data_IF_694261028186
#
_entry.id   IF_694261028186
#
_cell.length_a   1.000
_cell.length_b   1.000
_cell.length_c   1.000
_cell.angle_alpha   90.00
_cell.angle_beta   90.00
_cell.angle_gamma   90.00
#
_symmetry.space_group_name_H-M   'P 1'
#
loop_
_entity.id
_entity.type
_entity.pdbx_description
1 polymer ?
#
# COMPACT_ATOMS: atom_id res chain seq x y z
N UNK A 1 -25.15 -13.03 -15.50
CA UNK A 1 -23.96 -13.42 -14.63
C UNK A 1 -24.28 -11.90 -13.82
N UNK A 2 -24.15 -11.78 -12.35
CA UNK A 2 -24.08 -10.56 -11.49
C UNK A 2 -22.81 -11.16 -11.15
N UNK A 3 -22.21 -9.57 -11.69
CA UNK A 3 -21.17 -9.14 -10.84
C UNK A 3 -21.09 -8.76 -9.27
N UNK A 4 -20.56 -9.96 -9.02
CA UNK A 4 -20.47 -9.80 -7.23
C UNK A 4 -19.67 -8.60 -7.00
N UNK A 5 -20.44 -7.54 -6.60
CA UNK A 5 -19.79 -6.11 -5.77
C UNK A 5 -18.62 -7.14 -5.00
N UNK A 6 -17.55 -7.15 -4.95
CA UNK A 6 -17.28 -7.76 -3.93
C UNK A 6 -16.83 -5.65 -2.92
N UNK A 7 -17.68 -5.96 -1.67
CA UNK A 7 -17.81 -4.98 -0.82
C UNK A 7 -16.44 -4.66 -0.41
N UNK A 8 -15.51 -3.46 -0.63
CA UNK A 8 -14.76 -3.42 -0.33
C UNK A 8 -14.34 -2.60 1.00
N UNK A 9 -14.58 -4.24 1.79
CA UNK A 9 -13.93 -4.12 3.14
C UNK A 9 -12.51 -3.65 3.67
N UNK A 10 -12.28 -2.65 3.86
CA UNK A 10 -10.59 -2.47 4.35
C UNK A 10 -10.26 -3.56 5.31
N UNK A 11 -9.12 -4.48 5.03
CA UNK A 11 -8.62 -5.31 6.01
C UNK A 11 -8.23 -5.38 7.37
N UNK A 12 -8.60 -6.01 8.18
CA UNK A 12 -8.14 -5.36 9.66
C UNK A 12 -6.53 -5.34 9.73
N UNK A 13 -6.15 -6.44 8.98
CA UNK A 13 -4.76 -6.31 9.39
C UNK A 13 -3.71 -6.78 7.44
N UNK A 14 -2.47 -5.45 6.43
CA UNK A 14 -2.58 -5.92 6.21
C UNK A 14 -0.81 -6.55 5.91
N UNK A 15 -0.59 -7.68 6.01
CA UNK A 15 0.94 -7.75 5.72
C UNK A 15 1.67 -7.50 4.70
N UNK A 16 2.61 -7.24 5.13
CA UNK A 16 3.72 -6.37 4.33
C UNK A 16 5.19 -6.96 3.33
N UNK A 17 5.07 -7.31 2.36
CA UNK A 17 6.53 -7.65 2.31
C UNK A 17 7.11 -6.57 1.21
N UNK A 18 8.49 -6.38 1.80
CA UNK A 18 9.45 -5.55 0.65
C UNK A 18 9.83 -6.48 -0.40
N UNK A 19 9.30 -5.56 -1.58
CA UNK A 19 9.60 -5.89 -3.01
C UNK A 19 10.00 -4.46 -3.41
N UNK A 20 10.77 -3.98 -3.21
CA UNK A 20 11.11 -2.27 -3.44
C UNK A 20 12.76 -2.60 -4.07
N UNK A 21 13.48 -3.71 -3.54
CA UNK A 21 14.66 -4.11 -4.25
C UNK A 21 15.85 -3.12 -2.84
N UNK A 22 17.34 -2.86 -3.76
CA UNK A 22 17.75 -2.03 -2.71
C UNK A 22 17.33 -0.29 -2.44
N UNK A 23 17.72 0.09 -1.17
CA UNK A 23 17.74 1.49 -1.18
C UNK A 23 18.48 2.23 -2.15
N UNK A 24 17.61 3.36 -3.31
CA UNK A 24 18.18 4.03 -4.05
C UNK A 24 19.01 5.71 -3.23
N UNK A 25 19.81 5.64 -3.69
CA UNK A 25 20.71 7.05 -3.36
C UNK A 25 20.26 8.48 -2.81
N UNK A 26 18.50 8.87 -3.75
CA UNK A 26 18.21 9.55 -3.41
C UNK A 26 16.89 9.60 -2.61
N UNK A 27 16.64 8.11 -1.45
CA UNK A 27 15.77 7.32 -1.42
C UNK A 27 15.32 8.72 -0.30
N UNK A 28 14.24 9.01 -0.03
CA UNK A 28 13.82 9.65 1.26
C UNK A 28 13.53 9.17 2.39
N UNK A 29 13.98 9.03 3.69
CA UNK A 29 13.82 8.26 5.14
C UNK A 29 15.34 8.04 6.07
N UNK A 30 15.04 7.50 6.43
CA UNK A 30 16.44 7.01 7.29
C UNK A 30 15.96 5.57 8.23
N UNK A 31 17.28 5.11 8.40
CA UNK A 31 17.38 3.37 8.77
C UNK A 31 16.61 2.40 7.78
N UNK A 32 16.05 1.21 7.98
CA UNK A 32 15.29 0.77 7.11
C UNK A 32 13.84 1.45 6.45
N UNK A 33 13.68 2.31 7.20
CA UNK A 33 12.20 3.22 6.42
C UNK A 33 12.96 4.26 5.59
N UNK A 34 12.50 4.10 4.09
CA UNK A 34 12.60 5.11 2.82
C UNK A 34 11.75 4.79 2.24
N UNK A 35 11.37 5.46 1.38
CA UNK A 35 10.46 6.31 -0.18
C UNK A 35 11.43 6.72 -0.98
N UNK A 36 10.83 5.82 -2.19
CA UNK A 36 11.23 6.45 -3.43
C UNK A 36 10.12 8.37 -3.93
N UNK A 37 11.21 9.96 -3.97
CA UNK A 37 10.59 11.00 -3.77
C UNK A 37 9.77 11.38 -4.56
N UNK A 38 10.04 10.40 -5.83
CA UNK A 38 8.90 10.63 -7.11
C UNK A 38 8.15 9.98 -7.39
N UNK A 39 7.54 9.57 -6.08
CA UNK A 39 5.93 9.22 -5.84
C UNK A 39 5.34 10.70 -6.08
N UNK A 40 5.42 11.65 -5.73
CA UNK A 40 5.17 12.93 -5.82
C UNK A 40 4.68 13.04 -7.31
N UNK A 41 5.56 12.99 -8.13
CA UNK A 41 5.32 13.26 -9.62
C UNK A 41 4.20 12.32 -10.33
N UNK A 42 3.86 11.42 -9.90
CA UNK A 42 2.78 10.37 -10.12
C UNK A 42 1.74 10.22 -10.42
N UNK A 43 1.27 10.19 -11.35
CA UNK A 43 -0.66 10.30 -11.90
C UNK A 43 -1.40 10.02 -10.62
N UNK A 44 -0.72 9.59 -9.43
CA UNK A 44 -1.45 9.11 -8.18
C UNK A 44 -2.11 10.15 -7.73
N UNK A 45 -3.83 9.83 -6.93
CA UNK A 45 -4.55 10.40 -6.00
C UNK A 45 -3.46 11.16 -4.91
N UNK A 46 -3.88 12.22 -4.35
CA UNK A 46 -2.68 12.47 -3.37
C UNK A 46 -2.81 11.46 -2.26
N UNK A 47 -4.24 10.99 -1.65
CA UNK A 47 -4.34 10.27 -0.65
C UNK A 47 -3.49 8.70 -1.19
N UNK A 48 -3.52 8.26 -2.27
CA UNK A 48 -2.46 7.04 -2.67
C UNK A 48 -1.01 7.30 -2.78
N UNK A 49 -0.47 8.32 -2.74
CA UNK A 49 0.68 8.96 -2.58
C UNK A 49 0.94 9.00 -1.61
N UNK A 50 0.24 9.59 -0.37
CA UNK A 50 0.42 9.26 1.32
C UNK A 50 0.67 8.13 1.63
N UNK A 51 -0.55 7.04 0.90
CA UNK A 51 -0.84 5.52 1.66
C UNK A 51 0.92 5.06 0.93
N UNK A 52 1.15 5.11 0.09
CA UNK A 52 2.34 4.43 -0.82
C UNK A 52 3.55 4.96 0.56
N UNK A 53 3.66 6.33 0.74
CA UNK A 53 4.61 6.45 1.62
C UNK A 53 4.72 6.25 3.25
N UNK A 54 3.28 6.09 3.67
CA UNK A 54 3.00 4.85 4.81
C UNK A 54 3.32 3.60 4.97
N UNK A 55 3.06 2.53 3.75
CA UNK A 55 3.22 1.35 3.54
C UNK A 55 4.52 1.01 3.94
N UNK A 56 5.90 1.75 3.27
CA UNK A 56 6.65 2.14 3.16
C UNK A 56 7.31 2.63 4.47
N UNK A 57 7.06 2.87 5.29
CA UNK A 57 7.44 3.56 6.96
C UNK A 57 6.83 1.93 8.13
N UNK A 58 6.24 1.08 7.73
CA UNK A 58 5.59 0.27 8.23
C UNK A 58 6.11 -1.29 7.74
N UNK A 59 7.09 -1.03 6.44
CA UNK A 59 7.56 -2.35 6.36
C UNK A 59 8.94 -3.01 7.24
N UNK A 60 9.27 -1.71 7.81
CA UNK A 60 10.03 -2.91 8.93
C UNK A 60 9.55 -3.24 10.01
N UNK A 61 8.10 -3.30 10.04
CA UNK A 61 6.99 -4.06 11.05
C UNK A 61 6.10 -5.58 10.31
N UNK A 62 7.02 -5.13 9.18
CA UNK A 62 6.44 -6.54 8.21
C UNK A 62 4.38 -6.19 8.04
N UNK A 63 4.21 -5.24 8.68
CA UNK A 63 2.36 -5.30 8.70
C UNK A 63 1.96 -4.14 9.07
N UNK A 64 0.67 -3.94 9.40
CA UNK A 64 -0.08 -2.60 9.38
C UNK A 64 -1.70 -2.83 9.46
N UNK A 65 -1.89 -2.63 10.65
CA UNK A 65 -3.27 -3.11 11.18
C UNK A 65 -4.43 -1.68 10.64
N UNK A 66 -6.10 -1.84 10.46
CA UNK A 66 -6.89 -0.84 9.83
C UNK A 66 -6.54 0.14 10.85
N UNK A 67 -6.25 0.13 12.20
CA UNK A 67 -6.42 1.36 13.21
C UNK A 67 -5.23 2.04 13.20
N UNK A 68 -3.96 1.89 12.41
CA UNK A 68 -2.58 2.57 12.05
C UNK A 68 -3.00 3.35 10.98
N UNK A 69 -3.27 2.30 9.77
CA UNK A 69 -3.83 2.90 8.47
C UNK A 69 -4.82 4.11 8.49
N UNK A 70 -5.82 4.36 9.12
CA UNK A 70 -6.59 4.94 9.52
C UNK A 70 -5.76 6.53 9.86
N UNK A 71 -4.60 5.82 11.26
CA UNK A 71 -3.94 7.09 11.89
C UNK A 71 -2.91 7.79 10.61
N UNK A 72 -2.59 6.94 9.59
CA UNK A 72 -1.65 7.61 8.83
C UNK A 72 -2.50 7.97 7.58
N UNK A 73 -3.90 8.11 7.63
CA UNK A 73 -4.75 8.78 6.68
C UNK A 73 -5.97 9.66 7.19
N UNK A 74 -5.32 10.39 8.22
CA UNK A 74 -6.51 10.98 9.23
C UNK A 74 -7.39 11.36 8.09
N UNK A 75 -8.74 11.57 8.53
CA UNK A 75 -10.35 11.97 7.94
C UNK A 75 -10.45 11.53 6.64
N UNK A 76 -9.63 9.93 6.21
CA UNK A 76 -10.51 9.62 5.38
C UNK A 76 -11.38 8.22 5.73
N UNK A 77 -12.25 7.96 5.31
CA UNK A 77 -13.08 6.90 5.62
C UNK A 77 -12.42 5.36 5.14
N UNK A 78 -12.73 4.21 5.77
CA UNK A 78 -12.37 3.01 5.27
C UNK A 78 -12.50 2.78 3.29
N UNK A 79 -13.68 3.30 3.27
CA UNK A 79 -13.83 2.61 1.61
C UNK A 79 -13.00 3.42 0.85
N UNK A 80 -12.60 5.30 1.42
CA UNK A 80 -11.77 5.82 0.46
C UNK A 80 -10.21 4.92 0.73
N UNK A 81 -9.71 4.45 1.93
CA UNK A 81 -8.61 3.48 2.07
C UNK A 81 -8.71 2.72 0.89
N UNK A 82 -9.52 1.56 1.14
CA UNK A 82 -9.88 0.73 0.12
C UNK A 82 -9.51 0.64 -1.00
N UNK A 83 -10.43 2.08 -1.71
CA UNK A 83 -9.76 2.78 -3.04
C UNK A 83 -8.77 3.01 -3.91
N UNK A 84 -7.84 3.56 -2.55
CA UNK A 84 -6.79 3.96 -2.67
C UNK A 84 -5.82 2.61 -2.65
N UNK A 85 -5.74 1.96 -2.13
CA UNK A 85 -5.37 0.04 -2.15
C UNK A 85 -5.22 0.33 -3.72
N UNK A 86 -6.66 -0.03 -3.81
CA UNK A 86 -6.80 -0.43 -5.06
C UNK A 86 -6.14 0.47 -6.57
N UNK A 87 -6.20 1.58 -6.22
CA UNK A 87 -5.80 2.38 -7.19
C UNK A 87 -3.48 2.14 -6.90
N UNK A 88 -3.38 1.99 -5.90
CA UNK A 88 -2.09 1.40 -5.77
C UNK A 88 -1.81 -0.17 -6.99
N UNK A 89 -2.67 -0.67 -6.44
CA UNK A 89 -2.51 -1.97 -6.55
C UNK A 89 -2.76 -2.26 -8.34
N UNK A 90 -4.03 -0.86 -8.65
CA UNK A 90 -4.05 -1.25 -10.30
C UNK A 90 -2.49 -0.79 -10.74
N UNK A 91 -1.81 0.20 -10.43
CA UNK A 91 -0.48 1.18 -10.87
C UNK A 91 0.97 -0.01 -10.80
N UNK A 92 0.33 -1.24 -10.04
CA UNK A 92 1.59 -1.72 -9.61
C UNK A 92 2.62 -1.45 -8.25
N UNK A 93 1.81 -0.62 -7.99
CA UNK A 93 3.00 -0.05 -6.56
C UNK A 93 2.84 -1.11 -4.87
N UNK A 94 1.30 -1.62 -5.63
CA UNK A 94 0.94 -2.98 -4.68
C UNK A 94 0.78 -4.34 -5.45
N UNK A 95 0.89 -5.58 -4.79
CA UNK A 95 0.91 -6.79 -5.59
C UNK A 95 0.46 -7.49 -4.64
N UNK A 96 -0.85 -8.41 -4.94
CA UNK A 96 -1.30 -9.49 -3.78
C UNK A 96 -0.35 -10.37 -4.04
N UNK A 97 0.36 -10.75 -2.47
CA UNK A 97 0.71 -11.64 -2.47
C UNK A 97 1.22 -13.33 -2.37
N UNK A 98 -0.73 -13.68 -2.35
CA UNK A 98 -1.65 -14.73 -2.66
C UNK A 98 -0.55 -15.67 -0.98
N UNK A 99 0.16 -15.41 -0.47
CA UNK A 99 0.64 -16.26 1.06
C UNK A 99 -0.33 -16.64 1.58
N UNK A 100 -1.49 -15.72 2.21
CA UNK A 100 -2.36 -15.60 3.18
C UNK A 100 -3.99 -16.18 2.66
N UNK A 101 -3.97 -17.44 1.80
CA UNK A 101 -5.52 -17.79 1.23
C UNK A 101 -6.19 -18.07 2.30
N UNK A 102 -7.33 -17.29 2.86
CA UNK A 102 -8.43 -17.94 3.28
C UNK A 102 -8.78 -16.98 4.58
N UNK A 103 -8.83 -15.79 4.45
CA UNK A 103 -9.05 -14.84 5.90
C UNK A 103 -9.59 -13.67 5.19
N UNK A 104 -11.28 -13.57 5.63
CA UNK A 104 -11.71 -12.11 5.10
C UNK A 104 -11.27 -10.61 5.76
N UNK A 105 -10.49 -11.19 7.08
CA UNK A 105 -9.87 -9.77 8.06
C UNK A 105 -8.36 -9.45 7.55
N UNK A 106 -7.63 -10.38 6.36
CA UNK A 106 -6.01 -10.41 6.57
C UNK A 106 -6.02 -10.15 5.31
N UNK A 107 -5.13 -9.09 4.62
CA UNK A 107 -4.45 -9.07 3.11
C UNK A 107 -3.12 -9.14 3.28
N UNK A 108 -2.56 -9.61 2.16
CA UNK A 108 -0.88 -9.60 2.19
C UNK A 108 -0.78 -8.87 0.71
N UNK A 109 0.64 -7.84 1.19
CA UNK A 109 0.54 -7.27 -0.74
C UNK A 109 2.30 -6.96 -0.13
N UNK A 110 2.79 -7.37 -1.55
CA UNK A 110 4.30 -7.30 -1.90
C UNK A 110 3.88 -5.06 -2.12
N UNK A 111 5.15 -4.51 -1.44
CA UNK A 111 5.11 -3.23 -2.07
C UNK A 111 6.29 -3.32 -2.73
N UNK A 112 6.48 -2.74 -3.53
CA UNK A 112 7.32 -2.49 -5.25
C UNK A 112 7.31 -1.01 -5.55
N UNK A 113 8.52 -0.88 -6.14
CA UNK A 113 9.69 0.32 -6.39
C UNK A 113 8.38 1.10 -7.12
N UNK A 114 8.69 2.31 -7.29
CA UNK A 114 8.40 3.44 -8.16
C UNK A 114 8.64 3.02 -9.40
N UNK A 115 10.05 2.27 -9.32
CA UNK A 115 10.34 2.14 -10.88
C UNK A 115 9.71 0.99 -12.04
N UNK A 116 8.66 0.28 -11.15
CA UNK A 116 7.62 -0.79 -11.59
C UNK A 116 5.99 -0.11 -11.71
N UNK A 117 5.87 1.36 -11.69
CA UNK A 117 4.41 2.01 -11.87
C UNK A 117 3.83 1.62 -12.73
N UNK A 118 3.01 1.17 -13.17
CA UNK A 118 2.52 1.11 -14.51
C UNK A 118 1.13 2.27 -15.08
N UNK A 119 1.22 3.41 -15.95
CA UNK A 119 0.39 4.50 -16.12
C UNK A 119 -0.61 4.15 -17.22
#
# INVERSE_FOLDING_TARGET
MKAEQQTTTLPEVILLFDARGARPENAAGVGGFWYEPEVWALPLSPTSKVLYTSLCSFLGHGQINRRDLRGALENRTDEEIARNLEELVRHKLLVPADRVTNSDTVADYEVRSIGEFEG
#
